data_IF_084518517091
#
_entry.id   IF_084518517091
#
_cell.length_a   1.000
_cell.length_b   1.000
_cell.length_c   1.000
_cell.angle_alpha   90.00
_cell.angle_beta   90.00
_cell.angle_gamma   90.00
#
_symmetry.space_group_name_H-M   'P 1'
#
loop_
_entity.id
_entity.type
_entity.pdbx_description
1 polymer ?
#
# COMPACT_ATOMS: atom_id res chain seq x y z
N UNK A 1 -8.41 15.36 2.25
CA UNK A 1 -7.61 14.91 2.41
C UNK A 1 -6.60 15.10 3.56
N UNK A 2 -5.83 14.00 4.22
CA UNK A 2 -4.79 14.16 5.14
C UNK A 2 -3.60 13.31 4.80
N UNK A 3 -2.60 14.11 4.58
CA UNK A 3 -1.12 13.72 4.23
C UNK A 3 -0.09 13.30 5.16
N UNK A 4 0.33 11.95 5.47
CA UNK A 4 1.25 11.58 7.00
C UNK A 4 2.52 11.39 6.07
N UNK A 5 3.83 12.23 7.10
CA UNK A 5 4.66 12.30 6.57
C UNK A 5 5.77 10.78 7.24
N UNK A 6 6.31 10.33 6.52
CA UNK A 6 7.00 8.92 6.93
C UNK A 6 8.32 9.67 6.80
N UNK A 7 9.23 9.42 7.82
CA UNK A 7 10.84 10.20 7.40
C UNK A 7 11.70 8.83 7.75
N UNK A 8 11.14 7.83 7.86
CA UNK A 8 11.98 6.71 7.85
C UNK A 8 11.60 5.56 7.36
N UNK A 9 12.23 4.84 6.73
CA UNK A 9 11.31 3.68 5.84
C UNK A 9 10.99 2.01 6.59
N UNK A 10 10.49 2.42 7.92
CA UNK A 10 10.78 1.20 8.48
C UNK A 10 9.34 0.76 9.46
N UNK A 11 9.23 -0.43 9.62
CA UNK A 11 7.67 -1.07 10.17
C UNK A 11 7.61 -0.37 11.40
N UNK A 12 7.79 0.90 12.27
CA UNK A 12 7.64 1.04 13.51
C UNK A 12 7.01 2.37 12.61
N UNK A 13 7.12 3.21 11.65
CA UNK A 13 6.59 4.65 11.20
C UNK A 13 5.41 4.11 10.28
N UNK A 14 5.56 2.96 9.83
CA UNK A 14 4.10 2.52 9.44
C UNK A 14 2.80 2.01 10.14
N UNK A 15 3.02 1.44 11.08
CA UNK A 15 2.49 0.69 12.18
C UNK A 15 1.73 2.18 12.80
N UNK A 16 2.86 3.56 12.83
CA UNK A 16 2.33 4.92 13.66
C UNK A 16 0.93 5.37 12.53
N UNK A 17 1.41 5.26 11.24
CA UNK A 17 0.41 5.68 10.32
C UNK A 17 -1.09 4.85 10.37
N UNK A 18 -0.62 3.28 10.71
CA UNK A 18 -1.94 2.50 10.74
C UNK A 18 -2.99 2.91 12.40
N UNK A 19 -2.19 3.58 13.03
CA UNK A 19 -2.61 3.39 14.01
C UNK A 19 -3.54 5.04 14.17
N UNK A 20 -2.73 5.79 13.36
CA UNK A 20 -3.67 7.36 13.29
C UNK A 20 -4.89 7.17 12.40
N UNK A 21 -4.61 6.30 11.35
CA UNK A 21 -5.56 6.63 10.06
C UNK A 21 -7.06 5.33 11.24
N UNK A 22 -6.54 4.85 11.81
CA UNK A 22 -7.60 3.72 12.65
C UNK A 22 -8.06 4.61 13.91
N UNK A 23 -7.91 5.52 14.10
CA UNK A 23 -7.84 6.80 15.19
C UNK A 23 -9.05 7.83 14.61
N UNK A 24 -8.54 8.13 13.26
CA UNK A 24 -9.44 8.98 12.71
C UNK A 24 -10.88 8.83 12.16
N UNK A 25 -10.21 7.53 11.60
CA UNK A 25 -11.52 6.42 11.29
C UNK A 25 -12.89 6.29 12.06
N UNK A 26 -12.58 6.05 13.29
CA UNK A 26 -13.36 6.27 14.28
C UNK A 26 -14.05 7.21 15.21
N UNK A 27 -12.77 8.40 15.35
CA UNK A 27 -13.44 9.88 15.68
C UNK A 27 -14.06 10.39 15.02
N UNK A 28 -14.21 10.45 13.09
CA UNK A 28 -14.82 10.87 12.66
C UNK A 28 -15.95 10.40 12.03
N UNK A 29 -16.14 8.45 12.48
CA UNK A 29 -17.44 7.85 12.48
C UNK A 29 -17.11 7.76 10.37
N UNK A 30 -16.51 7.70 10.00
CA UNK A 30 -16.51 7.38 8.38
C UNK A 30 -15.84 6.09 8.29
N UNK A 31 -16.40 5.32 8.88
CA UNK A 31 -16.62 3.99 8.10
C UNK A 31 -16.73 3.21 6.98
N UNK A 32 -16.18 3.09 6.41
CA UNK A 32 -16.57 2.72 4.65
C UNK A 32 -16.34 3.18 3.83
N UNK A 33 -15.32 5.03 4.33
CA UNK A 33 -15.65 5.77 3.44
C UNK A 33 -13.88 6.27 3.63
N UNK A 34 -13.11 5.86 4.29
CA UNK A 34 -12.18 6.01 4.39
C UNK A 34 -10.94 5.52 3.05
N UNK A 35 -10.04 5.82 2.74
CA UNK A 35 -9.59 5.57 1.59
C UNK A 35 -7.50 5.31 1.95
N UNK A 36 -6.72 4.91 2.54
CA UNK A 36 -5.68 4.51 2.75
C UNK A 36 -4.69 4.78 1.15
N UNK A 37 -3.89 5.29 0.62
CA UNK A 37 -3.29 4.90 0.14
C UNK A 37 -1.59 4.64 0.42
N UNK A 38 -0.61 4.22 0.16
CA UNK A 38 0.87 4.03 1.23
C UNK A 38 1.66 3.10 -0.03
N UNK A 39 2.49 4.24 -0.73
CA UNK A 39 3.71 4.04 -1.45
C UNK A 39 5.09 3.02 -0.80
N UNK A 40 4.85 2.07 -0.04
CA UNK A 40 5.82 2.05 0.88
C UNK A 40 5.44 0.29 1.47
N UNK A 41 6.62 -0.08 1.35
CA UNK A 41 6.94 -1.52 2.21
C UNK A 41 7.82 -1.80 2.98
N UNK A 42 7.52 -2.80 3.70
CA UNK A 42 8.66 -3.76 4.61
C UNK A 42 8.82 -4.85 4.11
N UNK A 43 10.10 -5.71 4.81
CA UNK A 43 9.79 -7.13 4.82
C UNK A 43 8.49 -7.81 5.23
N UNK A 44 8.29 -8.98 5.34
CA UNK A 44 7.66 -9.55 5.72
C UNK A 44 7.27 -9.80 7.14
N UNK A 45 5.96 -8.91 7.75
CA UNK A 45 6.19 -8.87 9.24
C UNK A 45 4.35 -8.96 9.54
N UNK A 46 4.10 -10.08 10.76
CA UNK A 46 3.13 -10.66 10.75
C UNK A 46 2.43 -9.24 11.95
N UNK A 47 3.47 -8.98 12.33
CA UNK A 47 2.85 -7.40 13.17
C UNK A 47 1.87 -6.28 12.87
N UNK A 48 3.04 -6.19 11.32
CA UNK A 48 2.26 -5.32 10.21
C UNK A 48 0.87 -5.55 9.39
N UNK A 49 1.04 -6.93 9.11
CA UNK A 49 -0.06 -7.33 8.75
C UNK A 49 -1.68 -7.47 9.17
N UNK A 50 -1.16 -7.93 10.70
CA UNK A 50 -2.37 -7.54 11.57
C UNK A 50 -2.93 -6.52 11.70
N UNK A 51 -1.81 -5.24 11.96
CA UNK A 51 -2.68 -3.81 11.80
C UNK A 51 -3.23 -3.19 10.84
N UNK A 52 -2.78 -3.76 9.21
CA UNK A 52 -3.53 -3.32 8.23
C UNK A 52 -4.62 -3.85 8.30
N UNK A 53 -5.00 -5.66 8.52
CA UNK A 53 -6.30 -5.93 8.66
C UNK A 53 -7.53 -5.56 9.27
N UNK A 54 -6.87 -4.83 10.51
CA UNK A 54 -7.21 -4.17 11.25
C UNK A 54 -7.99 -2.89 10.64
N UNK A 55 -7.49 -2.55 9.76
CA UNK A 55 -7.64 -1.05 9.28
C UNK A 55 -9.28 -1.42 8.15
N UNK A 56 -9.10 -2.37 7.61
CA UNK A 56 -9.71 -3.01 6.67
C UNK A 56 -10.88 -3.60 7.60
N UNK A 57 -11.03 -4.21 8.65
CA UNK A 57 -11.86 -4.29 9.02
C UNK A 57 -13.11 -3.53 9.97
N UNK A 58 -12.16 -2.15 10.65
CA UNK A 58 -12.57 -1.01 10.16
C UNK A 58 -12.97 -0.20 9.56
N UNK A 59 -13.28 -0.94 8.03
CA UNK A 59 -13.84 -0.47 7.07
C UNK A 59 -13.02 0.94 6.29
N UNK A 60 -11.73 1.07 6.40
CA UNK A 60 -10.97 1.76 5.36
C UNK A 60 -10.24 0.72 4.46
N UNK A 61 -10.43 1.35 3.18
CA UNK A 61 -9.84 0.52 2.21
C UNK A 61 -8.52 0.85 2.19
N UNK A 62 -7.75 0.13 1.59
CA UNK A 62 -6.07 0.04 2.04
C UNK A 62 -5.97 -0.01 0.19
N UNK A 63 -4.99 0.70 -0.12
CA UNK A 63 -4.30 0.17 -1.16
C UNK A 63 -2.76 0.62 -1.74
N UNK A 64 -1.73 -0.26 -1.46
CA UNK A 64 -0.57 -0.42 -0.68
C UNK A 64 0.49 -1.08 -2.64
N UNK A 65 1.63 -0.19 -2.18
CA UNK A 65 2.54 -0.72 -3.69
C UNK A 65 3.19 -2.58 -3.46
N UNK A 66 3.28 -2.98 -4.41
CA UNK A 66 3.95 -4.08 -4.82
C UNK A 66 4.83 -4.22 -3.99
N UNK A 67 5.99 -3.24 -4.50
CA UNK A 67 7.34 -3.00 -4.46
C UNK A 67 8.42 -3.13 -5.43
N UNK A 68 8.83 -2.27 -5.48
CA UNK A 68 10.00 -2.05 -7.01
C UNK A 68 11.64 -2.59 -6.53
N UNK A 69 11.39 -4.12 -6.18
CA UNK A 69 12.65 -4.99 -6.58
C UNK A 69 13.25 -6.24 -7.65
N UNK A 70 11.66 -6.09 -8.29
CA UNK A 70 11.47 -7.62 -9.18
C UNK A 70 11.70 -8.47 -7.99
N UNK A 71 10.93 -8.93 -7.57
CA UNK A 71 10.79 -10.08 -6.19
C UNK A 71 8.98 -10.38 -5.93
N UNK A 72 8.95 -11.59 -5.49
CA UNK A 72 7.82 -11.92 -5.17
C UNK A 72 7.58 -10.78 -3.68
N UNK A 73 5.80 -10.59 -4.41
CA UNK A 73 5.21 -9.60 -3.35
C UNK A 73 4.69 -10.26 -2.36
N UNK A 74 4.91 -11.52 -2.14
CA UNK A 74 4.31 -12.03 -1.30
C UNK A 74 5.47 -12.38 0.14
N UNK A 75 6.33 -11.87 -0.32
CA UNK A 75 7.89 -11.59 0.84
C UNK A 75 7.45 -9.96 1.58
N UNK A 76 6.88 -9.13 1.01
CA UNK A 76 6.69 -8.01 1.98
C UNK A 76 5.49 -7.34 2.29
N UNK A 77 5.42 -6.71 3.32
CA UNK A 77 3.53 -5.97 4.09
C UNK A 77 4.18 -4.78 3.81
N UNK A 78 3.10 -4.29 3.94
CA UNK A 78 1.55 -4.99 4.21
C UNK A 78 1.02 -5.67 2.61
N UNK A 79 1.55 -6.02 1.49
CA UNK A 79 1.22 -6.47 0.26
C UNK A 79 1.02 -7.67 0.41
N UNK A 80 1.44 -8.58 1.42
CA UNK A 80 1.12 -9.82 1.41
C UNK A 80 -0.21 -10.48 1.91
N UNK A 81 -0.88 -9.14 2.96
CA UNK A 81 -1.91 -9.33 3.63
C UNK A 81 -3.25 -9.29 2.35
N UNK A 82 -3.80 -10.18 2.64
CA UNK A 82 -4.88 -10.52 1.76
C UNK A 82 -6.47 -9.71 1.61
N UNK A 83 -6.36 -8.77 2.47
CA UNK A 83 -7.31 -7.52 2.70
C UNK A 83 -6.98 -6.45 2.09
N UNK A 84 -5.69 -6.45 1.43
CA UNK A 84 -5.00 -5.02 1.23
C UNK A 84 -5.55 -4.88 -0.63
N UNK A 85 -5.36 -4.10 -1.07
CA UNK A 85 -5.31 -4.08 -3.01
C UNK A 85 -3.83 -3.81 -3.27
N UNK A 86 -3.15 -4.54 -3.32
CA UNK A 86 -1.96 -4.72 -3.77
C UNK A 86 -1.55 -4.27 -5.28
N UNK A 87 -0.95 -3.25 -5.60
CA UNK A 87 -0.87 -2.53 -6.87
C UNK A 87 0.74 -2.69 -7.32
N UNK A 88 0.88 -3.38 -8.82
CA UNK A 88 1.81 -3.83 -9.31
C UNK A 88 2.08 -2.40 -10.66
N UNK A 89 3.37 -1.86 -10.79
CA UNK A 89 3.54 -1.06 -11.93
C UNK A 89 3.86 -1.65 -13.12
N UNK A 90 2.88 -1.32 -14.47
CA UNK A 90 3.13 -1.33 -15.52
C UNK A 90 3.56 -0.28 -16.16
N UNK A 91 4.28 -0.41 -17.74
CA UNK A 91 4.42 0.88 -18.45
C UNK A 91 3.09 0.68 -19.92
N UNK A 92 2.74 2.31 -19.34
CA UNK A 92 1.26 2.29 -20.28
C UNK A 92 1.43 2.41 -22.08
N UNK A 93 2.79 2.74 -22.23
CA UNK A 93 3.03 2.67 -24.05
C UNK A 93 3.09 1.22 -24.38
N UNK A 94 3.06 -0.11 -23.77
CA UNK A 94 3.09 -1.54 -23.96
C UNK A 94 2.47 -2.28 -23.26
N UNK A 95 1.50 -2.10 -22.02
CA UNK A 95 0.84 -2.66 -21.48
C UNK A 95 1.80 -4.20 -20.57
N UNK A 96 3.64 -3.51 -21.00
CA UNK A 96 4.72 -4.58 -20.31
C UNK A 96 4.33 -4.63 -18.70
N UNK A 97 5.05 -5.13 -18.25
CA UNK A 97 5.62 -5.17 -16.52
C UNK A 97 6.47 -4.39 -16.29
N UNK A 98 6.48 -3.40 -15.40
CA UNK A 98 8.00 -3.41 -15.12
C UNK A 98 9.26 -4.26 -14.59
N UNK A 99 10.34 -4.67 -15.05
CA UNK A 99 10.70 -5.27 -14.60
C UNK A 99 11.18 -5.14 -13.10
N UNK A 100 11.67 -4.01 -12.98
CA UNK A 100 11.78 -3.48 -11.64
C UNK A 100 10.64 -3.60 -10.04
N UNK A 101 9.34 -3.97 -11.35
CA UNK A 101 8.10 -3.86 -10.08
C UNK A 101 7.93 -5.44 -9.60
N UNK A 102 7.45 -5.49 -8.17
CA UNK A 102 7.80 -7.08 -7.38
C UNK A 102 6.04 -7.72 -8.33
N UNK A 103 6.19 -8.89 -8.27
CA UNK A 103 5.21 -9.86 -8.76
C UNK A 103 4.94 -10.64 -7.79
N UNK A 104 4.01 -11.63 -8.34
CA UNK A 104 3.51 -12.89 -7.59
C UNK A 104 1.75 -13.49 -6.83
N UNK A 105 1.24 -13.51 -6.66
CA UNK A 105 0.01 -13.97 -6.42
C UNK A 105 -0.74 -12.71 -5.40
N UNK A 106 0.25 -11.75 -4.34
CA UNK A 106 -0.20 -11.17 -3.95
C UNK A 106 -0.51 -9.80 -4.68
N UNK A 107 0.03 -9.70 -5.69
CA UNK A 107 -0.86 -8.59 -6.62
C UNK A 107 -1.97 -8.62 -6.94
N UNK A 108 -3.07 -7.50 -6.89
CA UNK A 108 -4.25 -7.95 -6.86
C UNK A 108 -4.90 -7.20 -8.28
N UNK A 109 -4.20 -6.16 -8.55
CA UNK A 109 -3.87 -5.19 -9.77
C UNK A 109 -3.08 -4.38 -10.56
N UNK A 110 -2.97 -4.40 -11.35
CA UNK A 110 -2.35 -3.26 -12.40
C UNK A 110 -2.17 -2.04 -12.75
N UNK A 111 -1.50 -1.01 -12.36
CA UNK A 111 -1.62 0.23 -12.92
C UNK A 111 -0.55 0.63 -13.68
N UNK A 112 -0.59 2.14 -14.27
CA UNK A 112 0.60 2.54 -14.90
C UNK A 112 1.73 3.45 -14.30
N UNK A 113 2.83 2.88 -14.01
CA UNK A 113 3.54 3.39 -12.94
C UNK A 113 4.88 3.84 -13.77
N UNK A 114 5.21 4.42 -15.03
CA UNK A 114 6.23 4.73 -15.62
C UNK A 114 5.25 5.85 -16.74
N UNK A 115 6.14 7.33 -16.51
CA UNK A 115 6.27 8.23 -17.26
C UNK A 115 4.94 8.76 -17.00
N UNK A 116 4.39 9.22 -15.74
CA UNK A 116 3.36 9.56 -14.93
C UNK A 116 3.43 11.26 -15.02
N UNK A 117 2.65 11.52 -15.84
CA UNK A 117 2.57 13.19 -15.97
C UNK A 117 2.25 13.69 -14.12
N UNK A 118 2.95 14.66 -14.00
CA UNK A 118 2.64 14.94 -12.39
C UNK A 118 2.39 16.78 -12.45
N UNK A 119 2.34 16.81 -10.94
CA UNK A 119 1.53 18.31 -11.26
C UNK A 119 2.69 19.58 -11.22
N UNK A 120 3.86 19.26 -11.51
CA UNK A 120 4.80 20.18 -11.65
C UNK A 120 5.34 20.83 -13.05
N UNK A 121 4.79 20.39 -14.03
CA UNK A 121 4.43 20.82 -15.69
C UNK A 121 4.98 22.59 -15.42
#
# INVERSE_FOLDING_TARGET
>A
MISIQIDDHNATQMMRVADIVLEDVKKQQIQGKAVLSMSMHVDGSDEVDKKFRALTEAGAICLVSAGNGDYDAGQYSPGREPSMITVRAMDARNDITLELSNYGAAVDIWAHGVDVESAGG
#
